data_IF_106546631142
#
_entry.id   IF_106546631142
#
_cell.length_a   1.000
_cell.length_b   1.000
_cell.length_c   1.000
_cell.angle_alpha   90.00
_cell.angle_beta   90.00
_cell.angle_gamma   90.00
#
_symmetry.space_group_name_H-M   'P 1'
#
loop_
_entity.id
_entity.type
_entity.pdbx_description
1 polymer ?
#
# COMPACT_ATOMS: atom_id res chain seq x y z
N UNK A 1 -3.57 -30.44 -17.42
CA UNK A 1 -3.96 -30.05 -16.20
C UNK A 1 -4.71 -28.66 -16.05
N UNK A 2 -5.60 -28.01 -15.70
CA UNK A 2 -6.15 -26.50 -15.75
C UNK A 2 -5.19 -25.66 -15.04
N UNK A 3 -5.02 -24.66 -15.74
CA UNK A 3 -3.86 -23.67 -15.30
C UNK A 3 -4.55 -22.69 -14.19
N UNK A 4 -4.12 -22.72 -13.38
CA UNK A 4 -4.32 -22.13 -12.40
C UNK A 4 -4.80 -20.54 -12.71
N UNK A 5 -6.08 -20.03 -12.44
CA UNK A 5 -6.34 -18.69 -12.85
C UNK A 5 -6.54 -17.39 -11.69
N UNK A 6 -5.41 -16.65 -11.45
CA UNK A 6 -5.60 -15.73 -10.31
C UNK A 6 -6.35 -14.58 -11.04
N UNK A 7 -7.77 -14.29 -10.34
CA UNK A 7 -8.63 -12.81 -10.42
C UNK A 7 -8.24 -11.91 -9.67
N UNK A 8 -8.06 -10.25 -10.39
CA UNK A 8 -7.81 -9.20 -8.89
C UNK A 8 -8.96 -8.50 -9.68
N UNK A 9 -9.29 -7.68 -8.41
CA UNK A 9 -10.05 -6.21 -8.67
C UNK A 9 -9.24 -4.99 -8.98
N UNK A 10 -7.85 -5.44 -8.63
CA UNK A 10 -7.40 -4.06 -8.22
C UNK A 10 -6.68 -3.78 -9.79
N UNK A 11 -5.55 -4.93 -10.10
CA UNK A 11 -4.77 -4.59 -11.74
C UNK A 11 -6.19 -5.76 -12.74
N UNK A 12 -5.75 -4.81 -13.85
CA UNK A 12 -6.50 -5.59 -14.72
C UNK A 12 -5.27 -5.53 -16.01
N UNK A 13 -5.39 -5.93 -17.24
CA UNK A 13 -4.73 -5.76 -18.45
C UNK A 13 -4.78 -6.59 -19.26
N UNK A 14 -4.79 -6.50 -20.22
CA UNK A 14 -4.55 -7.73 -21.70
C UNK A 14 -2.89 -8.05 -22.24
N UNK A 15 -2.98 -8.75 -22.75
CA UNK A 15 -1.30 -9.19 -23.51
C UNK A 15 -1.35 -8.33 -24.41
N UNK A 16 -0.08 -7.72 -24.84
CA UNK A 16 0.44 -7.19 -26.03
C UNK A 16 0.90 -8.52 -27.11
N UNK A 17 0.45 -8.22 -28.64
CA UNK A 17 0.51 -9.47 -29.24
C UNK A 17 2.07 -9.31 -29.65
N UNK A 18 2.73 -8.03 -29.43
CA UNK A 18 4.15 -8.08 -30.08
C UNK A 18 5.14 -8.19 -28.87
N UNK A 19 4.70 -8.30 -27.63
CA UNK A 19 6.07 -8.73 -26.80
C UNK A 19 5.13 -9.28 -25.28
N UNK A 20 5.43 -10.35 -24.50
CA UNK A 20 4.49 -11.12 -23.60
C UNK A 20 4.97 -10.09 -22.64
N UNK A 21 5.46 -9.04 -22.13
CA UNK A 21 6.17 -8.48 -21.13
C UNK A 21 5.87 -7.18 -21.69
N UNK A 22 4.69 -7.09 -22.27
CA UNK A 22 4.15 -5.87 -22.51
C UNK A 22 2.48 -5.78 -22.34
N UNK A 23 1.77 -5.01 -21.60
CA UNK A 23 0.38 -4.83 -21.17
C UNK A 23 0.37 -3.68 -21.64
N UNK A 24 -1.51 -4.06 -22.43
CA UNK A 24 -2.16 -3.05 -23.23
C UNK A 24 -3.67 -3.41 -22.33
N UNK A 25 -4.57 -2.20 -22.28
CA UNK A 25 -5.31 -1.81 -21.72
C UNK A 25 -5.16 -1.85 -20.23
N UNK A 26 -3.91 -1.44 -19.60
CA UNK A 26 -3.70 -1.38 -18.43
C UNK A 26 -4.59 -0.56 -17.25
N UNK A 27 -5.62 -1.40 -16.56
CA UNK A 27 -6.61 -0.82 -15.95
C UNK A 27 -5.97 -0.78 -14.14
N UNK A 28 -6.16 0.56 -13.78
CA UNK A 28 -5.92 -0.02 -12.09
C UNK A 28 -7.46 0.39 -11.75
N UNK A 29 -8.29 -0.85 -10.91
CA UNK A 29 -9.25 -0.80 -10.44
C UNK A 29 -10.58 -0.19 -11.58
N UNK A 30 -10.24 -0.16 -12.83
CA UNK A 30 -11.32 -0.42 -13.58
C UNK A 30 -11.12 1.43 -14.60
N UNK A 31 -9.95 2.02 -14.14
CA UNK A 31 -9.54 2.98 -14.68
C UNK A 31 -8.15 2.82 -15.42
N UNK A 32 -8.51 3.62 -16.92
CA UNK A 32 -7.20 3.64 -17.47
C UNK A 32 -5.75 4.18 -17.07
N UNK A 33 -4.94 3.29 -16.94
CA UNK A 33 -3.45 3.70 -15.97
C UNK A 33 -2.81 4.77 -16.68
N UNK A 34 -2.85 3.99 -18.05
CA UNK A 34 -1.55 5.38 -18.88
C UNK A 34 -2.64 6.82 -19.40
N UNK A 35 -4.17 6.54 -19.78
CA UNK A 35 -4.76 7.70 -20.12
C UNK A 35 -5.69 8.40 -19.57
N UNK A 36 -5.94 8.09 -18.17
CA UNK A 36 -6.32 8.31 -16.72
C UNK A 36 -6.03 8.98 -15.69
N UNK A 37 -4.61 7.85 -15.17
CA UNK A 37 -3.61 7.88 -14.17
C UNK A 37 -2.88 8.60 -13.93
N UNK A 38 -1.44 8.36 -15.06
CA UNK A 38 -0.55 8.67 -15.27
C UNK A 38 -0.14 10.19 -15.51
N UNK A 39 0.13 10.85 -14.88
CA UNK A 39 0.29 12.25 -14.91
C UNK A 39 -0.47 13.23 -14.50
N UNK A 40 -1.99 12.18 -14.17
CA UNK A 40 -3.05 12.84 -13.51
C UNK A 40 -3.43 12.46 -12.06
N UNK A 41 -3.24 11.83 -11.44
CA UNK A 41 -3.44 11.58 -10.35
C UNK A 41 -2.11 11.38 -9.72
N UNK A 42 -2.08 11.82 -7.97
CA UNK A 42 -1.15 11.46 -7.12
C UNK A 42 -0.35 10.40 -6.75
N UNK A 43 0.43 10.28 -6.14
CA UNK A 43 1.09 9.09 -5.80
C UNK A 43 0.01 8.53 -4.80
N UNK A 44 -0.50 9.25 -3.74
CA UNK A 44 -1.30 8.75 -3.08
C UNK A 44 -2.51 8.42 -3.38
N UNK A 45 -3.48 8.92 -4.66
CA UNK A 45 -4.28 9.00 -5.27
C UNK A 45 -4.55 7.61 -5.64
N UNK A 46 -3.25 7.05 -6.36
CA UNK A 46 -3.29 5.54 -6.65
C UNK A 46 -2.99 4.92 -5.43
N UNK A 47 -1.94 4.90 -4.45
CA UNK A 47 -2.64 3.95 -3.05
C UNK A 47 -3.91 4.29 -2.73
N UNK A 48 -4.57 5.01 -2.34
CA UNK A 48 -5.82 4.84 -2.52
C UNK A 48 -6.32 4.18 -2.74
N UNK A 49 -6.80 4.45 -4.41
CA UNK A 49 -7.54 3.75 -5.55
C UNK A 49 -7.28 1.54 -5.17
N UNK A 50 -6.00 1.53 -4.90
CA UNK A 50 -5.28 0.04 -4.43
C UNK A 50 -6.44 -0.18 -3.18
N UNK A 51 -6.59 0.39 -2.01
CA UNK A 51 -7.02 0.06 -1.22
C UNK A 51 -8.52 0.34 -1.05
N UNK A 52 -9.12 1.45 -1.52
CA UNK A 52 -10.54 1.24 -1.62
C UNK A 52 -11.55 1.15 -2.85
N UNK A 53 -10.50 1.31 -4.57
CA UNK A 53 -10.96 0.84 -5.45
C UNK A 53 -12.06 1.81 -6.01
N UNK A 54 -12.10 3.06 -5.51
CA UNK A 54 -12.72 4.37 -5.52
C UNK A 54 -12.42 5.52 -5.54
N UNK A 55 -11.61 6.21 -6.48
CA UNK A 55 -10.73 8.08 -6.36
C UNK A 55 -11.65 8.53 -4.79
N UNK A 56 -10.22 8.62 -4.17
CA UNK A 56 -10.52 9.68 -3.12
C UNK A 56 -11.19 11.41 -3.52
N UNK A 57 -12.34 12.15 -2.75
CA UNK A 57 -12.58 12.91 -2.77
C UNK A 57 -11.29 13.97 -2.46
N UNK A 58 -11.43 15.88 -2.21
CA UNK A 58 -10.78 16.12 -1.90
C UNK A 58 -10.21 16.66 -0.64
N UNK A 59 -11.46 16.01 0.11
CA UNK A 59 -11.10 16.30 1.94
C UNK A 59 -9.98 14.70 2.46
N UNK A 60 -10.98 13.70 1.38
CA UNK A 60 -9.97 12.54 1.78
C UNK A 60 -8.42 12.59 1.55
N UNK A 61 -7.96 12.68 -0.09
CA UNK A 61 -6.85 13.18 -0.13
C UNK A 61 -5.91 13.85 0.67
N UNK A 62 -6.69 15.03 1.34
CA UNK A 62 -5.56 16.08 2.16
C UNK A 62 -5.53 15.35 3.56
N UNK A 63 -6.82 14.19 4.45
CA UNK A 63 -6.56 13.51 5.08
C UNK A 63 -5.28 12.42 5.10
N UNK A 64 -5.78 11.70 3.84
CA UNK A 64 -4.50 10.83 3.65
C UNK A 64 -3.51 10.91 3.48
N UNK A 65 -2.98 12.27 2.76
CA UNK A 65 -2.01 12.87 3.05
C UNK A 65 -1.61 13.52 4.09
N UNK A 66 -1.79 14.06 4.57
CA UNK A 66 -1.62 14.27 6.99
C UNK A 66 -1.16 12.98 7.17
N UNK A 67 -2.02 11.93 7.09
CA UNK A 67 -1.90 10.70 8.13
C UNK A 67 -0.82 10.21 7.24
N UNK A 68 0.15 10.21 6.38
CA UNK A 68 0.77 9.50 5.65
C UNK A 68 2.16 10.33 5.96
N UNK A 69 2.36 11.62 5.99
CA UNK A 69 3.03 12.37 6.52
C UNK A 69 3.53 11.83 8.08
N UNK A 70 2.04 11.93 9.08
CA UNK A 70 2.10 11.48 10.44
C UNK A 70 2.95 10.15 10.47
N UNK A 71 2.65 8.86 9.92
CA UNK A 71 2.93 8.02 10.01
C UNK A 71 4.66 7.54 9.41
N UNK A 72 4.80 8.96 8.49
CA UNK A 72 6.33 8.50 7.47
C UNK A 72 7.14 8.44 9.08
N UNK A 73 7.55 8.78 10.46
CA UNK A 73 8.57 8.48 11.03
C UNK A 73 7.73 8.63 12.47
N UNK A 74 7.43 7.30 13.07
CA UNK A 74 6.70 7.23 13.88
C UNK A 74 7.56 7.06 15.84
N UNK A 75 9.12 7.87 15.56
CA UNK A 75 10.16 7.72 15.76
C UNK A 75 10.92 6.58 16.25
N UNK A 76 12.68 6.92 16.82
CA UNK A 76 12.88 5.43 16.82
C UNK A 76 12.68 4.69 18.09
N UNK A 77 11.70 5.00 18.67
CA UNK A 77 11.16 4.14 19.97
C UNK A 77 10.31 3.18 19.68
N UNK A 78 9.32 3.31 18.44
CA UNK A 78 8.62 2.51 17.44
C UNK A 78 9.49 1.57 17.40
N UNK A 79 9.00 0.35 17.61
CA UNK A 79 9.15 -1.54 17.58
C UNK A 79 9.67 -1.66 16.04
N UNK A 80 8.92 -1.01 15.00
CA UNK A 80 9.46 -0.93 13.88
C UNK A 80 10.44 -0.85 12.86
N UNK A 81 10.76 0.85 13.38
CA UNK A 81 11.83 1.58 13.53
C UNK A 81 12.82 1.26 14.40
N UNK A 82 12.68 0.82 15.29
CA UNK A 82 14.35 0.09 15.95
C UNK A 82 14.41 -1.57 15.51
N UNK A 83 13.65 -2.19 14.89
CA UNK A 83 13.65 -3.57 13.87
C UNK A 83 14.46 -3.30 12.87
N UNK A 84 13.77 -1.92 12.17
CA UNK A 84 14.90 -1.59 10.69
C UNK A 84 16.34 -1.41 11.51
N UNK A 85 16.15 -0.62 12.04
CA UNK A 85 17.80 -0.16 12.71
C UNK A 85 18.81 -1.59 13.13
N UNK A 86 18.35 -2.08 14.02
CA UNK A 86 18.98 -3.27 14.03
C UNK A 86 19.38 -4.17 12.92
N UNK A 87 18.66 -4.37 11.96
CA UNK A 87 19.05 -5.00 10.74
C UNK A 87 19.79 -3.93 9.76
N UNK A 88 19.77 -2.77 10.05
CA UNK A 88 20.96 -1.98 9.54
C UNK A 88 22.27 -2.25 10.22
N UNK A 89 21.85 -1.88 11.22
CA UNK A 89 23.59 -2.40 11.76
C UNK A 89 24.11 -3.32 11.49
N UNK A 90 23.28 -4.23 11.33
CA UNK A 90 24.17 -5.60 11.31
C UNK A 90 24.13 -5.80 9.15
N UNK A 91 24.35 -4.51 8.93
CA UNK A 91 25.20 -4.80 7.48
C UNK A 91 23.95 -5.10 6.47
N UNK A 92 23.15 -5.71 6.94
CA UNK A 92 21.85 -5.88 6.08
C UNK A 92 21.74 -5.13 4.81
N UNK A 93 20.91 -5.49 4.24
CA UNK A 93 20.30 -5.00 2.40
C UNK A 93 18.91 -3.82 2.76
N UNK A 94 19.28 -3.08 2.19
CA UNK A 94 17.92 -2.16 2.77
C UNK A 94 16.42 -3.30 2.67
N UNK A 95 16.52 -4.24 1.77
CA UNK A 95 15.02 -4.70 1.73
C UNK A 95 15.14 -5.60 2.48
N UNK A 96 15.87 -6.27 3.35
CA UNK A 96 15.87 -6.93 4.56
C UNK A 96 15.61 -6.01 5.83
N UNK A 97 16.11 -4.95 5.69
CA UNK A 97 15.66 -4.07 7.08
C UNK A 97 14.37 -3.96 6.79
N UNK A 98 13.97 -3.09 5.53
CA UNK A 98 12.73 -3.01 5.35
C UNK A 98 11.19 -4.29 5.61
N UNK A 99 11.92 -5.58 5.58
CA UNK A 99 10.72 -6.98 5.72
C UNK A 99 11.09 -6.85 7.41
N UNK A 100 12.20 -6.14 8.16
CA UNK A 100 12.37 -6.79 9.31
C UNK A 100 10.87 -5.38 10.34
N UNK A 101 11.38 -4.59 9.47
CA UNK A 101 10.32 -2.86 9.78
C UNK A 101 8.90 -3.74 9.96
N UNK A 102 8.58 -4.56 8.49
CA UNK A 102 7.36 -4.49 8.45
C UNK A 102 6.79 -5.57 9.31
N UNK A 103 7.46 -6.67 9.67
CA UNK A 103 7.13 -7.56 9.62
C UNK A 103 6.77 -7.51 11.54
N UNK A 104 7.56 -6.41 11.90
CA UNK A 104 7.26 -6.09 13.09
C UNK A 104 5.85 -4.79 13.51
N UNK A 105 5.98 -4.23 12.30
CA UNK A 105 4.26 -2.96 12.47
C UNK A 105 3.14 -3.90 11.80
N UNK A 106 3.33 -4.97 11.16
CA UNK A 106 2.51 -5.87 10.69
C UNK A 106 1.71 -6.73 12.15
N UNK A 107 2.08 -6.68 13.37
CA UNK A 107 1.84 -7.03 14.32
C UNK A 107 0.38 -6.57 15.26
N UNK A 108 -0.01 -7.22 16.16
CA UNK A 108 -1.21 -7.08 16.99
C UNK A 108 -1.39 -5.46 17.91
N UNK A 109 -0.06 -5.31 18.35
CA UNK A 109 0.37 -3.84 19.37
C UNK A 109 0.74 -3.35 18.03
N UNK A 110 0.95 -1.90 18.36
CA UNK A 110 1.19 -0.90 17.66
C UNK A 110 0.79 -0.90 16.33
N UNK A 111 0.16 -1.90 15.70
CA UNK A 111 0.04 -2.47 14.33
C UNK A 111 -1.32 -2.05 14.14
N UNK A 112 -2.01 -2.57 12.93
CA UNK A 112 -3.51 -2.53 12.00
C UNK A 112 -4.58 -3.22 13.43
N UNK A 113 -3.95 -4.57 13.99
CA UNK A 113 -4.87 -5.05 14.69
C UNK A 113 -5.74 -4.26 15.71
N UNK A 114 -4.77 -3.28 16.93
CA UNK A 114 -4.59 -2.72 17.57
C UNK A 114 -5.72 -1.60 17.48
N UNK A 115 -5.59 -0.49 16.19
CA UNK A 115 -6.81 0.02 15.41
C UNK A 115 -7.70 -0.46 14.93
N UNK A 116 -8.07 -1.61 14.63
CA UNK A 116 -9.60 -2.05 14.58
C UNK A 116 -9.87 -2.07 15.58
N UNK A 117 -9.41 -3.24 16.77
CA UNK A 117 -9.75 -2.95 18.17
C UNK A 117 -10.37 -1.40 18.94
N UNK A 118 -9.87 -0.36 18.90
CA UNK A 118 -9.60 0.77 18.95
C UNK A 118 -10.80 1.29 18.51
N UNK A 119 -10.99 1.36 17.02
CA UNK A 119 -12.35 1.50 16.20
C UNK A 119 -13.49 1.10 16.33
N UNK A 120 -13.48 -0.17 16.64
CA UNK A 120 -14.69 -0.83 17.07
C UNK A 120 -15.00 -0.81 18.72
N UNK A 121 -14.22 0.02 19.54
CA UNK A 121 -14.87 0.09 20.69
C UNK A 121 -15.12 1.42 20.85
N UNK A 122 -14.68 2.67 19.69
CA UNK A 122 -14.91 3.94 19.76
C UNK A 122 -16.66 4.02 19.06
N UNK A 123 -16.94 2.62 18.10
CA UNK A 123 -18.15 3.03 17.61
C UNK A 123 -19.46 2.29 18.32
N UNK A 124 -18.99 1.20 19.31
CA UNK A 124 -19.71 0.64 20.56
C UNK A 124 -20.23 1.93 21.50
N UNK A 125 -19.35 3.17 21.67
CA UNK A 125 -19.70 4.01 22.52
C UNK A 125 -20.92 4.87 22.23
#
# INVERSE_FOLDING_TARGET
MSEARIHSRIWAEGPDPRSPFLGRDVRLCGFDYYGELLGQAGWLDVLWLMLRGDPPDAAQRQLFASLAVLLANPGPRDPSIHAAMAAGISGSHPAAALMAALAVAAGDQGGAGELARAMAAFDAA
#
